data_IF_831539700200
#
_entry.id   IF_831539700200
#
_cell.length_a   1.000
_cell.length_b   1.000
_cell.length_c   1.000
_cell.angle_alpha   90.00
_cell.angle_beta   90.00
_cell.angle_gamma   90.00
#
_symmetry.space_group_name_H-M   'P 1'
#
loop_
_entity.id
_entity.type
_entity.pdbx_description
1 polymer ?
#
# COMPACT_ATOMS: atom_id res chain seq x y z
N UNK A 1 1.43 -22.64 -1.28
CA UNK A 1 1.94 -23.05 -2.56
C UNK A 1 1.69 -22.04 -3.19
N UNK A 2 3.03 -21.67 -4.13
CA UNK A 2 2.47 -20.47 -5.46
C UNK A 2 2.94 -21.34 -6.45
N UNK A 3 1.82 -21.25 -7.79
CA UNK A 3 1.52 -21.71 -8.96
C UNK A 3 2.18 -20.53 -10.05
N UNK A 4 3.49 -20.79 -10.56
CA UNK A 4 3.65 -19.61 -11.39
C UNK A 4 3.90 -20.11 -12.64
N UNK A 5 4.00 -19.82 -14.07
CA UNK A 5 4.19 -20.24 -15.45
C UNK A 5 6.09 -19.46 -15.47
N UNK A 6 6.41 -18.81 -14.68
CA UNK A 6 7.87 -18.24 -14.48
C UNK A 6 8.83 -19.10 -13.63
N UNK A 7 10.05 -19.04 -13.94
CA UNK A 7 10.66 -20.42 -13.36
C UNK A 7 10.95 -20.11 -11.91
N UNK A 8 10.64 -21.09 -10.93
CA UNK A 8 10.65 -21.08 -9.49
C UNK A 8 11.93 -20.56 -8.90
N UNK A 9 11.94 -19.34 -8.66
CA UNK A 9 13.26 -18.64 -8.14
C UNK A 9 13.19 -18.01 -6.67
N UNK A 10 14.29 -17.41 -6.28
CA UNK A 10 13.98 -16.68 -5.02
C UNK A 10 13.07 -15.37 -5.21
N UNK A 11 13.55 -15.02 -6.24
CA UNK A 11 13.22 -13.93 -6.69
C UNK A 11 11.06 -13.91 -6.85
N UNK A 12 11.01 -15.10 -7.72
CA UNK A 12 9.65 -15.08 -8.02
C UNK A 12 8.93 -15.22 -6.56
N UNK A 13 9.42 -15.77 -5.22
CA UNK A 13 8.81 -15.85 -3.75
C UNK A 13 9.16 -14.56 -3.35
N UNK A 14 9.82 -13.78 -3.55
CA UNK A 14 9.99 -12.58 -2.96
C UNK A 14 9.00 -11.56 -3.57
N UNK A 15 9.05 -11.58 -5.44
CA UNK A 15 7.66 -11.19 -6.37
C UNK A 15 6.65 -11.52 -5.26
N UNK A 16 5.98 -12.19 -5.74
CA UNK A 16 4.94 -13.15 -4.75
C UNK A 16 4.45 -12.17 -3.45
N UNK A 17 5.34 -12.01 -2.46
CA UNK A 17 5.86 -11.50 -1.05
C UNK A 17 5.52 -10.05 -1.31
N UNK A 18 5.63 -9.36 -2.09
CA UNK A 18 4.87 -7.98 -2.17
C UNK A 18 3.64 -7.69 -2.53
N UNK A 19 2.94 -8.62 -3.17
CA UNK A 19 1.19 -8.82 -2.98
C UNK A 19 0.55 -8.61 -1.78
N UNK A 20 1.20 -8.78 -0.74
CA UNK A 20 0.68 -8.61 0.41
C UNK A 20 0.38 -6.69 0.99
N UNK A 21 1.18 -5.83 0.40
CA UNK A 21 1.37 -4.34 -0.02
C UNK A 21 -0.54 -4.33 -0.08
N UNK A 22 -1.36 -5.28 -1.37
CA UNK A 22 -2.35 -4.87 -1.20
C UNK A 22 -3.46 -4.91 -0.57
N UNK A 23 -3.15 -5.78 0.75
CA UNK A 23 -3.56 -5.71 1.84
C UNK A 23 -4.47 -4.79 2.89
N UNK A 24 -2.53 -3.79 2.54
CA UNK A 24 -2.31 -2.40 3.22
C UNK A 24 -4.13 -1.58 2.66
N UNK A 25 -3.52 -1.65 1.56
CA UNK A 25 -4.73 -0.65 0.39
C UNK A 25 -6.41 -1.06 0.37
N UNK A 26 -6.28 -2.31 0.66
CA UNK A 26 -7.99 -2.83 0.83
C UNK A 26 -8.76 -3.07 2.23
N UNK A 27 -7.62 -2.76 3.28
CA UNK A 27 -7.75 -2.77 5.09
C UNK A 27 -8.11 -1.15 4.61
N UNK A 28 -7.74 -0.44 3.97
CA UNK A 28 -7.89 1.30 3.95
C UNK A 28 -9.41 1.71 3.64
N UNK A 29 -9.36 0.80 2.39
CA UNK A 29 -10.27 0.84 1.30
C UNK A 29 -11.95 1.00 2.18
N UNK A 30 -11.69 -0.54 2.71
CA UNK A 30 -12.89 -0.84 3.28
C UNK A 30 -13.73 -0.14 4.84
N UNK A 31 -12.49 0.12 5.72
CA UNK A 31 -13.50 0.89 6.53
C UNK A 31 -13.06 2.47 7.21
N UNK A 32 -11.44 2.65 6.62
CA UNK A 32 -11.15 3.73 6.90
C UNK A 32 -10.67 4.76 5.80
N UNK A 33 -11.42 4.49 4.98
CA UNK A 33 -11.14 5.19 3.62
C UNK A 33 -12.32 5.96 2.38
N UNK A 34 -13.24 5.00 1.96
CA UNK A 34 -14.45 6.11 1.05
C UNK A 34 -15.39 5.40 2.08
N UNK A 35 -15.78 4.47 2.41
CA UNK A 35 -16.79 3.89 2.98
C UNK A 35 -18.44 3.45 2.01
N UNK A 36 -17.78 3.04 1.21
CA UNK A 36 -18.74 2.99 -0.29
C UNK A 36 -20.38 2.40 -0.08
N UNK A 37 -20.50 1.70 1.30
CA UNK A 37 -21.92 0.96 1.49
C UNK A 37 -22.82 1.90 2.01
N UNK A 38 -22.00 3.43 2.67
CA UNK A 38 -22.67 4.29 3.01
C UNK A 38 -23.10 5.25 1.96
N UNK A 39 -22.28 5.27 0.51
CA UNK A 39 -23.37 5.94 -0.21
C UNK A 39 -24.65 5.74 -0.71
N UNK A 40 -25.47 4.47 -0.62
CA UNK A 40 -26.94 3.88 -0.22
C UNK A 40 -27.20 4.47 -2.07
N UNK A 41 -26.30 4.16 -2.98
CA UNK A 41 -26.41 4.03 -4.41
C UNK A 41 -26.55 2.87 -4.96
N UNK A 42 -28.33 2.72 -5.06
CA UNK A 42 -28.66 1.79 -5.69
C UNK A 42 -29.08 1.65 -7.82
N UNK A 43 -28.27 2.67 -8.03
CA UNK A 43 -28.82 2.82 -9.43
C UNK A 43 -26.79 2.42 -9.87
N UNK A 44 -26.80 1.09 -10.42
CA UNK A 44 -25.44 0.64 -10.91
C UNK A 44 -24.15 1.27 -11.90
N UNK A 45 -24.80 2.18 -12.69
CA UNK A 45 -24.18 3.24 -13.42
C UNK A 45 -23.39 4.45 -12.55
N UNK A 46 -24.20 4.73 -11.49
CA UNK A 46 -23.57 6.05 -10.63
C UNK A 46 -23.00 5.30 -9.78
N UNK A 47 -22.87 3.61 -9.10
CA UNK A 47 -22.17 3.01 -8.43
C UNK A 47 -20.79 3.01 -8.94
N UNK A 48 -20.62 2.25 -10.36
CA UNK A 48 -19.69 2.30 -11.50
C UNK A 48 -19.15 3.61 -11.21
N UNK A 49 -19.68 5.10 -11.63
CA UNK A 49 -19.03 6.23 -11.77
C UNK A 49 -18.13 6.90 -10.53
N UNK A 50 -18.73 6.51 -9.09
CA UNK A 50 -18.33 6.64 -7.83
C UNK A 50 -17.13 5.41 -7.90
N UNK A 51 -17.10 4.43 -8.16
CA UNK A 51 -15.87 3.40 -7.76
C UNK A 51 -14.81 4.21 -9.01
N UNK A 52 -15.00 4.60 -10.18
CA UNK A 52 -14.12 5.88 -10.92
C UNK A 52 -13.42 6.81 -10.13
N UNK A 53 -14.16 7.26 -9.23
CA UNK A 53 -13.83 8.13 -8.67
C UNK A 53 -12.83 8.15 -7.42
N UNK A 54 -13.28 7.17 -6.63
CA UNK A 54 -12.56 6.55 -5.51
C UNK A 54 -11.79 6.18 -5.82
N UNK A 55 -11.29 4.87 -7.26
CA UNK A 55 -10.08 4.46 -7.86
C UNK A 55 -8.74 5.23 -7.86
N UNK A 56 -9.47 7.04 -8.94
CA UNK A 56 -8.38 7.87 -8.96
C UNK A 56 -8.16 8.71 -8.05
N UNK A 57 -9.28 9.28 -6.93
CA UNK A 57 -8.57 9.33 -5.69
C UNK A 57 -7.63 8.46 -4.72
N UNK A 58 -8.16 7.41 -4.94
CA UNK A 58 -6.74 6.37 -3.70
C UNK A 58 -5.14 6.17 -4.80
N UNK A 59 -5.75 6.38 -6.40
CA UNK A 59 -4.42 6.87 -6.52
C UNK A 59 -3.78 7.90 -6.43
N UNK A 60 -4.31 9.25 -6.44
CA UNK A 60 -3.39 10.43 -5.78
C UNK A 60 -3.10 10.47 -4.53
N UNK A 61 -4.00 9.98 -3.98
CA UNK A 61 -3.74 10.12 -2.58
C UNK A 61 -2.30 9.04 -2.25
N UNK A 62 -2.22 8.19 -2.55
CA UNK A 62 -1.36 6.89 -2.65
C UNK A 62 0.01 7.69 -3.16
N UNK A 63 0.02 8.13 -4.18
CA UNK A 63 1.47 9.47 -4.99
C UNK A 63 2.14 10.01 -4.19
N UNK A 64 0.54 11.38 -3.25
CA UNK A 64 1.33 11.81 -2.47
C UNK A 64 1.87 11.52 -1.21
N UNK A 65 1.25 10.13 -0.89
CA UNK A 65 1.51 9.71 0.05
C UNK A 65 3.48 9.21 0.23
N UNK A 66 3.51 8.57 -1.14
CA UNK A 66 5.20 8.27 -1.70
C UNK A 66 5.85 9.36 -1.59
N UNK A 67 5.52 10.50 -1.83
CA UNK A 67 5.98 11.78 -2.22
C UNK A 67 6.52 12.16 -0.97
N UNK A 68 5.75 12.39 0.51
CA UNK A 68 5.98 12.70 1.76
C UNK A 68 6.77 11.50 2.33
N UNK A 69 6.84 10.77 1.97
CA UNK A 69 7.62 9.46 2.58
C UNK A 69 9.46 9.58 1.53
N UNK A 70 8.79 9.93 0.38
CA UNK A 70 10.27 10.24 -0.31
C UNK A 70 11.22 11.77 -0.04
N UNK A 71 10.10 12.63 0.84
CA UNK A 71 10.62 13.82 1.06
C UNK A 71 11.04 14.11 2.75
N UNK A 72 10.89 12.52 3.53
CA UNK A 72 11.75 12.74 4.57
C UNK A 72 10.57 13.45 5.56
N UNK A 73 9.08 14.12 5.45
CA UNK A 73 8.40 14.85 5.90
C UNK A 73 7.48 13.35 6.67
N UNK A 74 6.99 12.20 6.36
CA UNK A 74 6.43 10.94 6.76
C UNK A 74 5.74 11.40 8.32
N UNK A 75 7.67 12.15 9.04
CA UNK A 75 7.16 11.81 10.32
C UNK A 75 6.01 12.82 11.13
N UNK A 76 5.37 13.78 10.13
CA UNK A 76 4.45 14.76 10.11
C UNK A 76 3.49 14.19 10.32
N UNK A 77 2.99 13.47 9.43
CA UNK A 77 1.93 12.73 9.48
C UNK A 77 1.35 11.45 10.05
N UNK A 78 2.79 10.71 10.09
CA UNK A 78 2.56 9.38 10.62
C UNK A 78 3.85 9.43 11.76
N UNK A 79 3.26 9.21 13.16
CA UNK A 79 4.08 9.20 14.61
C UNK A 79 5.06 8.06 14.85
N UNK A 80 4.55 7.06 14.28
CA UNK A 80 4.95 5.76 14.56
C UNK A 80 6.53 5.83 13.78
N UNK A 81 7.78 5.48 14.69
CA UNK A 81 9.09 4.96 14.27
C UNK A 81 9.56 4.49 13.26
N UNK A 82 8.95 3.46 12.82
CA UNK A 82 8.12 2.56 11.66
C UNK A 82 7.23 3.38 11.00
N UNK A 83 7.09 2.73 9.65
CA UNK A 83 5.60 3.58 8.72
C UNK A 83 4.68 2.08 9.54
N UNK A 84 3.78 2.99 10.02
CA UNK A 84 2.69 2.41 10.37
C UNK A 84 1.50 2.78 10.17
N UNK A 85 1.48 3.78 8.73
CA UNK A 85 0.54 4.25 7.96
C UNK A 85 0.51 3.68 6.38
N UNK A 86 0.23 3.20 5.57
CA UNK A 86 -0.18 3.11 4.13
C UNK A 86 0.48 4.48 3.75
N UNK A 87 0.21 4.10 2.16
CA UNK A 87 0.47 5.79 1.39
C UNK A 87 -0.47 6.18 1.68
N UNK A 88 -1.74 5.76 1.34
CA UNK A 88 -2.96 5.93 1.28
C UNK A 88 -3.29 6.80 1.93
N UNK A 89 -3.16 6.27 3.61
CA UNK A 89 -3.02 7.04 5.18
C UNK A 89 -2.57 8.41 5.05
N UNK A 90 -1.05 7.61 4.96
CA UNK A 90 -0.02 9.47 4.85
C UNK A 90 -0.27 10.47 3.79
N UNK A 91 -0.60 10.10 2.56
CA UNK A 91 -1.44 11.00 1.78
C UNK A 91 -2.46 11.48 1.79
N UNK A 92 -3.46 10.72 2.63
CA UNK A 92 -4.67 11.80 3.19
C UNK A 92 -4.25 12.54 4.15
N UNK A 93 -3.65 12.10 5.49
CA UNK A 93 -3.15 13.14 6.58
C UNK A 93 -2.32 14.07 5.97
N UNK A 94 -1.54 13.99 5.33
CA UNK A 94 -0.92 15.49 4.30
C UNK A 94 -1.89 15.84 3.60
N UNK A 95 -2.95 15.59 2.96
CA UNK A 95 -3.86 16.29 2.50
C UNK A 95 -4.75 17.38 3.71
N UNK A 96 -4.91 16.78 4.51
CA UNK A 96 -5.44 17.41 6.34
C UNK A 96 -4.79 18.36 6.02
N UNK A 97 -3.40 18.55 6.35
CA UNK A 97 -2.31 19.36 6.69
C UNK A 97 -2.36 20.32 5.29
N UNK A 98 -2.14 20.02 4.43
CA UNK A 98 -2.46 21.47 3.35
C UNK A 98 -3.68 22.15 3.65
N UNK A 99 -5.05 21.37 4.04
CA UNK A 99 -6.38 22.07 4.02
C UNK A 99 -6.43 22.90 5.16
N UNK A 100 -5.99 22.51 6.52
CA UNK A 100 -5.53 22.96 7.73
C UNK A 100 -4.59 24.00 7.91
N UNK A 101 -3.33 23.56 7.62
CA UNK A 101 -2.20 23.84 8.15
C UNK A 101 -1.42 24.85 6.83
N UNK A 102 -2.09 25.33 5.76
CA UNK A 102 -1.44 26.01 4.24
C UNK A 102 -0.58 25.03 3.79
N UNK A 103 -0.29 23.62 4.02
CA UNK A 103 1.11 22.93 3.44
C UNK A 103 0.71 23.08 1.40
N UNK A 104 1.78 22.68 1.67
CA UNK A 104 1.46 22.26 -0.50
C UNK A 104 1.26 21.36 -0.98
N UNK A 105 0.83 20.78 -1.77
CA UNK A 105 0.77 19.42 -2.44
C UNK A 105 2.02 19.29 -2.92
N UNK A 106 2.41 18.11 -3.38
CA UNK A 106 3.36 18.15 -4.72
C UNK A 106 2.59 17.69 -5.73
N UNK A 107 3.14 18.92 -6.83
CA UNK A 107 2.64 18.77 -8.13
C UNK A 107 2.76 17.40 -9.28
N UNK A 108 3.12 16.76 -8.78
CA UNK A 108 4.29 15.84 -9.57
C UNK A 108 3.05 14.46 -9.33
N UNK A 109 3.07 13.57 -10.21
CA UNK A 109 2.24 12.07 -10.31
C UNK A 109 3.61 11.54 -10.75
N UNK A 110 3.99 10.91 -9.83
CA UNK A 110 5.26 9.63 -10.31
C UNK A 110 4.56 8.52 -9.22
N UNK A 111 4.56 7.04 -9.74
CA UNK A 111 4.41 6.06 -9.19
C UNK A 111 5.95 5.64 -8.88
N UNK A 112 6.30 5.51 -7.89
CA UNK A 112 7.81 4.15 -8.00
C UNK A 112 7.24 3.05 -7.74
N UNK A 113 7.46 1.72 -8.47
CA UNK A 113 6.75 0.23 -8.58
C UNK A 113 8.31 -0.18 -7.82
N UNK A 114 9.32 0.55 -7.24
CA UNK A 114 10.96 0.29 -7.00
C UNK A 114 10.31 -0.81 -5.08
N UNK A 115 11.04 -1.30 -4.96
CA UNK A 115 10.89 -2.19 -3.61
C UNK A 115 10.65 -0.97 -2.57
N UNK A 116 9.93 -1.13 -1.65
CA UNK A 116 8.81 0.03 -0.81
C UNK A 116 10.38 -0.13 0.24
N UNK A 117 10.72 1.63 0.64
CA UNK A 117 11.88 2.09 1.02
C UNK A 117 11.74 2.12 2.50
N UNK A 118 10.63 2.10 2.98
CA UNK A 118 9.88 2.20 4.22
C UNK A 118 8.75 1.20 4.59
N UNK A 119 8.80 -0.49 4.62
CA UNK A 119 7.91 -1.32 5.05
C UNK A 119 7.03 -0.99 5.74
N UNK A 120 5.91 -1.02 5.57
CA UNK A 120 4.74 -1.07 7.02
C UNK A 120 5.01 -2.35 8.17
N UNK A 121 5.18 -1.21 9.08
CA UNK A 121 5.24 -2.39 10.38
C UNK A 121 4.48 -2.54 12.03
N UNK A 122 3.40 -3.26 12.30
CA UNK A 122 2.74 -2.70 13.04
C UNK A 122 3.29 -3.43 14.56
N UNK A 123 4.55 -3.92 14.24
CA UNK A 123 5.41 -4.02 15.67
C UNK A 123 6.78 -4.76 15.03
N UNK A 124 7.73 -4.43 16.21
CA UNK A 124 9.38 -4.97 15.70
C UNK A 124 8.92 -6.47 16.17
N UNK A 125 7.91 -7.27 16.40
CA UNK A 125 8.02 -8.59 16.13
C UNK A 125 7.56 -9.19 15.00
N UNK A 126 6.86 -8.11 14.25
CA UNK A 126 6.11 -8.62 13.04
C UNK A 126 7.36 -8.67 12.19
N UNK A 127 8.76 -7.32 11.96
CA UNK A 127 9.78 -7.58 11.25
C UNK A 127 10.28 -8.16 11.34
N UNK A 128 10.70 -8.95 12.78
CA UNK A 128 11.70 -10.11 13.16
C UNK A 128 10.68 -11.55 12.63
N UNK A 129 9.94 -11.77 12.55
CA UNK A 129 9.20 -12.99 11.92
C UNK A 129 9.29 -12.83 10.23
N UNK A 130 8.88 -11.39 10.01
CA UNK A 130 9.59 -11.08 8.27
C UNK A 130 10.89 -11.43 7.75
N UNK A 131 11.87 -11.25 8.64
CA UNK A 131 13.65 -11.71 8.62
C UNK A 131 13.54 -12.98 8.65
N UNK A 132 12.86 -13.71 9.62
CA UNK A 132 12.98 -15.25 10.05
C UNK A 132 12.16 -16.19 8.68
N UNK A 133 11.35 -15.06 8.06
CA UNK A 133 10.72 -15.98 6.79
C UNK A 133 11.77 -15.73 5.29
N UNK A 134 13.06 -15.56 5.37
CA UNK A 134 13.70 -15.80 4.66
C UNK A 134 13.86 -17.29 4.17
N UNK A 135 13.03 -17.33 3.43
CA UNK A 135 12.61 -19.44 2.84
C UNK A 135 14.11 -19.97 2.87
N UNK A 136 13.39 -21.29 3.41
CA UNK A 136 14.37 -22.57 3.16
C UNK A 136 13.83 -23.18 1.59
N UNK A 137 14.37 -23.60 0.57
CA UNK A 137 14.48 -23.96 -0.72
C UNK A 137 14.33 -25.35 -0.50
N UNK A 138 13.33 -26.08 -0.75
CA UNK A 138 13.28 -27.60 -1.00
C UNK A 138 13.04 -28.20 -2.17
N UNK A 139 14.41 -28.69 -2.86
CA UNK A 139 13.96 -28.81 -4.65
C UNK A 139 13.50 -30.25 -4.45
N UNK A 140 12.41 -30.73 -4.94
CA UNK A 140 12.39 -32.46 -5.15
C UNK A 140 12.55 -32.47 -6.53
N UNK A 141 13.50 -33.81 -6.67
CA UNK A 141 13.27 -34.16 -8.20
C UNK A 141 12.56 -35.33 -8.98
N UNK A 142 11.61 -35.43 -8.90
CA UNK A 142 10.75 -36.50 -9.47
C UNK A 142 11.22 -37.28 -10.75
N UNK A 143 12.44 -38.54 -10.73
CA UNK A 143 12.33 -39.14 -11.97
C UNK A 143 11.50 -39.93 -11.92
N UNK A 144 10.82 -39.61 -13.29
CA UNK A 144 9.76 -40.90 -14.11
C UNK A 144 10.20 -42.25 -13.81
#
# INVERSE_FOLDING_TARGET
MVVSDESTSLQTFREYGERFQIEEELLDEKSNGFQLERSEIRSAPALSRLCLVMAVATLLLTVQGQQVVAAGKRRWVDAHWQRGNSYLRIGWNWLKGVLHQGWRLFSTISLSGYADPEPASASKKQIQKQLEREFTVKSYSFTS
#
